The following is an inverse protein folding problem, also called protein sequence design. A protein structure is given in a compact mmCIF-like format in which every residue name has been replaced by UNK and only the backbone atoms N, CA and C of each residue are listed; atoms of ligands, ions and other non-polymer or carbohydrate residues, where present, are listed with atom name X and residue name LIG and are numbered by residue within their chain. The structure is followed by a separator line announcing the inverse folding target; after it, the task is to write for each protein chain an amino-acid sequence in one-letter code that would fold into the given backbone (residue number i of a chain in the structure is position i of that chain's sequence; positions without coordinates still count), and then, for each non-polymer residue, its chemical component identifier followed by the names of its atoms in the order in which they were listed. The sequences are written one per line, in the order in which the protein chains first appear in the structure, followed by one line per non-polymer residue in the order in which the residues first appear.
data_IF_210379368054
#
_entry.id   IF_210379368054
#
_cell.length_a   1.000
_cell.length_b   1.000
_cell.length_c   1.000
_cell.angle_alpha   90.00
_cell.angle_beta   90.00
_cell.angle_gamma   90.00
#
_symmetry.space_group_name_H-M   'P 1'
#
loop_
_entity.id
_entity.type
_entity.pdbx_description
1 polymer ?
#
# COMPACT_ATOMS: atom_id res chain seq x y z
N UNK A 1 13.86 10.26 -21.90
CA UNK A 1 12.41 9.64 -20.98
C UNK A 1 12.66 8.60 -20.47
N UNK A 2 13.37 7.88 -21.10
CA UNK A 2 13.76 6.17 -21.10
C UNK A 2 13.75 5.87 -19.62
N UNK A 3 15.32 6.22 -20.01
CA UNK A 3 16.11 5.98 -18.50
C UNK A 3 16.09 5.86 -17.49
N UNK A 4 15.69 7.27 -16.73
CA UNK A 4 15.29 7.73 -15.50
C UNK A 4 14.49 7.46 -15.21
N UNK A 5 13.11 7.01 -15.64
CA UNK A 5 12.18 6.28 -15.33
C UNK A 5 12.24 4.75 -15.51
N UNK A 6 13.14 4.13 -15.82
CA UNK A 6 13.45 2.58 -15.62
C UNK A 6 14.36 2.24 -14.38
N UNK A 7 14.97 3.33 -14.37
CA UNK A 7 15.66 3.45 -12.77
C UNK A 7 15.15 3.50 -11.81
N UNK A 8 13.90 4.27 -11.72
CA UNK A 8 13.36 4.70 -10.93
C UNK A 8 12.18 3.77 -10.17
N UNK A 9 11.87 2.73 -11.80
CA UNK A 9 11.02 1.92 -11.47
C UNK A 9 11.12 0.59 -10.77
N UNK A 10 13.12 0.40 -10.96
CA UNK A 10 13.93 -1.02 -10.02
C UNK A 10 13.60 -0.04 -8.46
N UNK A 11 13.88 1.09 -7.91
CA UNK A 11 13.42 1.65 -6.73
C UNK A 11 12.62 1.14 -6.19
N UNK A 12 11.04 1.75 -6.93
CA UNK A 12 10.10 1.73 -6.76
C UNK A 12 9.29 0.17 -6.27
N UNK A 13 10.02 -0.83 -7.00
CA UNK A 13 9.70 -2.41 -6.93
C UNK A 13 10.24 -2.68 -5.56
N UNK A 14 11.83 -2.51 -5.53
CA UNK A 14 12.21 -2.39 -4.07
C UNK A 14 11.78 -1.70 -3.02
N UNK A 15 10.86 -0.43 -3.12
CA UNK A 15 10.25 -0.55 -1.95
C UNK A 15 9.14 -1.08 -1.60
N UNK A 16 8.29 -1.45 -2.68
CA UNK A 16 7.07 -2.27 -3.12
C UNK A 16 7.58 -3.49 -2.27
N UNK A 17 8.63 -4.49 -2.63
CA UNK A 17 8.96 -5.68 -1.61
C UNK A 17 9.46 -6.01 -0.69
N UNK A 18 9.71 -4.59 0.61
CA UNK A 18 10.08 -4.25 1.40
C UNK A 18 8.79 -4.42 2.08
N UNK A 19 8.13 -3.10 1.50
CA UNK A 19 6.45 -2.86 2.31
C UNK A 19 5.77 -4.40 2.18
N UNK A 20 6.08 -5.00 0.74
CA UNK A 20 5.59 -6.42 1.47
C UNK A 20 6.19 -7.31 2.75
N UNK A 21 7.21 -7.60 2.50
CA UNK A 21 8.06 -8.30 3.27
C UNK A 21 7.35 -7.59 4.67
N UNK A 22 7.40 -6.52 5.31
CA UNK A 22 7.12 -5.87 6.49
C UNK A 22 5.81 -6.20 6.63
N UNK A 23 4.57 -6.02 5.63
CA UNK A 23 2.82 -6.63 5.80
C UNK A 23 2.80 -8.17 6.80
N UNK A 24 3.51 -8.89 5.38
CA UNK A 24 3.68 -10.55 5.92
C UNK A 24 4.27 -10.79 7.05
N UNK A 25 5.24 -10.14 7.83
CA UNK A 25 6.02 -9.82 8.70
C UNK A 25 4.94 -9.56 10.16
N UNK A 26 4.14 -8.14 10.03
CA UNK A 26 3.32 -8.35 10.31
C UNK A 26 2.01 -9.09 10.77
N UNK A 27 1.44 -9.73 9.74
CA UNK A 27 0.71 -10.53 10.00
C UNK A 27 0.88 -12.17 10.03
N UNK A 28 2.30 -12.41 10.06
CA UNK A 28 2.66 -13.63 10.82
C UNK A 28 2.89 -13.25 12.35
N UNK A 29 3.27 -12.22 12.79
CA UNK A 29 2.83 -12.03 14.07
C UNK A 29 1.91 -11.88 14.39
N UNK A 30 1.03 -11.45 14.08
CA UNK A 30 -0.87 -11.00 14.45
C UNK A 30 -1.23 -12.42 14.42
N UNK A 31 -0.87 -13.54 13.55
CA UNK A 31 -1.15 -14.55 13.19
C UNK A 31 -1.46 -15.68 14.49
N UNK A 32 0.16 -15.46 14.68
CA UNK A 32 1.02 -16.48 15.94
C UNK A 32 0.18 -16.43 17.56
N UNK A 33 0.37 -14.70 17.66
CA UNK A 33 -0.42 -13.92 18.92
C UNK A 33 -1.20 -14.31 18.96
N UNK A 34 -2.60 -14.26 18.00
CA UNK A 34 -4.03 -14.41 18.23
C UNK A 34 -4.22 -16.30 18.15
N UNK A 35 -3.38 -17.30 17.89
CA UNK A 35 -3.14 -18.24 18.09
C UNK A 35 -2.69 -18.70 19.46
N UNK A 36 -1.81 -18.12 19.89
CA UNK A 36 -1.39 -18.34 21.24
C UNK A 36 -2.37 -18.01 22.06
N UNK A 37 -3.33 -17.15 21.88
CA UNK A 37 -4.30 -16.82 22.54
C UNK A 37 -5.93 -17.61 22.65
N UNK A 38 -5.41 -18.67 21.94
CA UNK A 38 -6.60 -19.55 22.09
C UNK A 38 -7.98 -19.57 20.75
N UNK A 39 -7.69 -18.30 20.05
CA UNK A 39 -8.53 -18.03 19.24
C UNK A 39 -8.72 -19.67 18.43
N UNK A 40 -8.18 -20.41 18.00
CA UNK A 40 -8.37 -21.26 16.83
C UNK A 40 -8.04 -20.58 15.28
N UNK A 41 -9.42 -21.50 14.68
CA UNK A 41 -8.87 -20.77 12.89
C UNK A 41 -9.77 -19.31 12.85
N UNK A 42 -9.97 -18.88 13.69
CA UNK A 42 -10.58 -17.31 13.89
C UNK A 42 -9.19 -16.33 13.62
N UNK A 43 -8.11 -17.03 14.00
CA UNK A 43 -6.99 -16.43 14.10
C UNK A 43 -6.42 -16.04 12.84
N UNK A 44 -6.58 -16.51 11.86
CA UNK A 44 -6.22 -16.33 10.40
C UNK A 44 -7.01 -15.19 9.90
N UNK A 45 -8.03 -14.54 10.28
CA UNK A 45 -8.75 -13.51 10.17
C UNK A 45 -8.48 -12.45 9.82
N UNK A 46 -7.75 -11.90 10.83
CA UNK A 46 -6.98 -10.68 11.04
C UNK A 46 -5.81 -10.20 10.09
N UNK A 47 -4.74 -11.68 9.92
CA UNK A 47 -3.53 -11.58 8.92
C UNK A 47 -4.16 -11.77 7.41
N UNK A 48 -5.26 -12.65 7.35
CA UNK A 48 -5.81 -12.85 5.83
C UNK A 48 -6.11 -11.04 5.38
N UNK A 49 -6.91 -10.49 6.19
CA UNK A 49 -7.50 -9.32 5.78
C UNK A 49 -6.02 -7.95 5.85
N UNK A 50 -5.20 -8.42 6.44
CA UNK A 50 -3.67 -7.49 6.27
C UNK A 50 -3.29 -7.72 4.92
N UNK A 51 -3.04 -9.08 4.54
CA UNK A 51 -2.64 -9.47 3.84
C UNK A 51 -3.68 -8.64 2.47
N UNK A 52 -4.93 -9.31 2.51
CA UNK A 52 -5.63 -8.24 1.65
C UNK A 52 -5.36 -7.04 1.27
N UNK A 53 -5.49 -6.05 2.39
CA UNK A 53 -5.23 -4.87 2.17
C UNK A 53 -3.77 -4.66 1.96
N UNK A 54 -2.63 -5.24 1.73
CA UNK A 54 -1.59 -4.66 1.20
C UNK A 54 -2.05 -5.57 -0.12
N UNK A 55 -2.35 -6.32 -0.67
CA UNK A 55 -2.78 -6.76 -1.90
C UNK A 55 -3.26 -5.90 -2.68
N UNK A 56 -4.08 -5.18 -2.41
CA UNK A 56 -5.27 -3.98 -2.84
C UNK A 56 -4.16 -2.78 -2.94
N UNK A 57 -3.76 -2.52 -2.02
CA UNK A 57 -2.30 -1.43 -2.26
C UNK A 57 -0.99 -1.53 -3.23
N UNK A 58 -0.91 -2.78 -3.54
CA UNK A 58 0.37 -2.97 -4.11
C UNK A 58 -0.06 -3.16 -5.41
N UNK A 59 -1.37 -3.73 -5.78
CA UNK A 59 -1.71 -3.99 -6.93
C UNK A 59 -2.36 -2.46 -8.00
N UNK A 60 -2.86 -1.49 -6.94
CA UNK A 60 -3.75 -0.13 -7.23
C UNK A 60 -2.43 0.28 -7.56
N UNK A 61 -1.36 0.87 -6.66
CA UNK A 61 -0.15 1.49 -6.67
C UNK A 61 0.37 1.26 -8.18
N UNK A 62 0.84 -0.47 -8.41
CA UNK A 62 1.28 -0.71 -9.75
C UNK A 62 0.55 -1.05 -10.75
N UNK A 63 -0.72 -0.33 -11.02
CA UNK A 63 -1.76 0.03 -11.95
C UNK A 63 -0.99 1.71 -11.49
N UNK A 64 -1.35 2.44 -10.92
CA UNK A 64 -0.86 3.52 -10.98
C UNK A 64 0.30 4.39 -11.61
N UNK A 65 1.23 3.75 -11.28
CA UNK A 65 2.68 3.89 -11.84
C UNK A 65 2.78 3.66 -13.45
N UNK A 66 1.94 2.53 -14.21
CA UNK A 66 1.61 2.18 -15.33
C UNK A 66 0.62 3.13 -15.89
N UNK A 67 -0.50 3.87 -15.32
CA UNK A 67 -1.08 4.22 -15.87
C UNK A 67 -0.65 5.74 -16.06
N UNK A 68 -1.58 6.40 -17.34
CA UNK A 68 -1.38 7.33 -17.72
C UNK A 68 -2.28 8.47 -17.12
N UNK A 69 -1.90 9.75 -17.60
CA UNK A 69 -2.50 10.84 -16.53
C UNK A 69 -4.00 11.03 -16.02
N UNK A 70 -4.75 10.32 -17.67
CA UNK A 70 -6.18 10.12 -17.60
C UNK A 70 -7.10 8.66 -16.49
N UNK A 71 -5.98 7.83 -16.55
CA UNK A 71 -6.63 6.75 -15.79
C UNK A 71 -6.19 6.77 -14.41
N UNK A 72 -4.91 7.25 -14.25
CA UNK A 72 -4.62 6.89 -13.12
C UNK A 72 -5.67 7.59 -11.66
N UNK A 73 -6.53 8.50 -12.04
CA UNK A 73 -7.32 8.73 -10.72
C UNK A 73 -8.57 7.81 -10.52
N UNK A 74 -8.48 6.99 -12.06
CA UNK A 74 -9.70 5.90 -11.57
C UNK A 74 -8.72 4.69 -10.69
N UNK A 75 -7.51 4.08 -10.61
CA UNK A 75 -6.95 3.80 -9.79
C UNK A 75 -7.22 3.84 -8.48
N UNK A 76 -7.03 5.55 -8.09
CA UNK A 76 -6.95 6.09 -6.81
C UNK A 76 -8.28 5.33 -5.99
N UNK A 77 -9.40 5.87 -7.04
CA UNK A 77 -10.65 5.38 -6.48
C UNK A 77 -10.99 4.29 -6.26
N UNK A 78 -10.45 2.89 -7.51
CA UNK A 78 -10.53 1.68 -6.87
C UNK A 78 -9.47 1.38 -5.48
N UNK A 79 -8.60 2.05 -5.40
CA UNK A 79 -7.57 1.66 -4.01
C UNK A 79 -8.93 1.97 -2.75
N UNK A 80 -8.90 3.87 -3.11
CA UNK A 80 -10.24 4.21 -1.64
C UNK A 80 -11.06 2.73 -1.95
N UNK A 81 -12.29 2.38 -2.27
CA UNK A 81 -13.05 1.76 -2.74
C UNK A 81 -12.30 0.52 -1.89
N UNK A 82 -11.66 -0.03 -2.40
CA UNK A 82 -11.08 -1.30 -2.06
C UNK A 82 -10.38 -1.67 -0.73
N UNK A 83 -9.82 -0.58 -0.21
CA UNK A 83 -9.25 -0.21 0.92
C UNK A 83 -10.98 0.05 2.01
N UNK A 84 -11.74 0.67 1.66
CA UNK A 84 -13.03 0.92 2.73
C UNK A 84 -13.85 -0.59 2.74
N UNK A 85 -13.92 -1.07 1.47
CA UNK A 85 -14.48 -2.32 1.34
C UNK A 85 -13.79 -3.58 2.76
N UNK A 86 -12.69 -3.38 2.72
CA UNK A 86 -11.60 -4.59 3.04
C UNK A 86 -12.26 -4.11 5.00
N UNK A 87 -11.72 -3.17 4.97
CA UNK A 87 -12.05 -2.38 6.26
C UNK A 87 -13.46 -2.21 7.14
N UNK A 88 -14.40 -1.97 6.07
CA UNK A 88 -15.97 -2.12 6.69
C UNK A 88 -16.30 -3.79 6.47
N UNK A 89 -16.11 -4.58 5.45
CA UNK A 89 -16.07 -6.19 5.47
C UNK A 89 -15.27 -6.80 6.60
N UNK A 90 -14.40 -6.46 7.12
CA UNK A 90 -13.46 -6.93 8.03
C UNK A 90 -13.99 -6.89 9.45
N UNK A 91 -14.92 -5.27 9.87
CA UNK A 91 -15.24 -5.46 11.08
C UNK A 91 -17.16 -6.10 11.25
N UNK A 92 -17.28 -6.48 10.10
CA UNK A 92 -18.41 -7.17 9.97
C UNK A 92 -18.06 -8.34 10.39
N UNK A 93 -16.96 -9.16 9.60
CA UNK A 93 -16.63 -10.34 9.73
C UNK A 93 -16.31 -10.65 10.68
N UNK A 94 -15.28 -10.17 11.49
CA UNK A 94 -14.99 -9.93 12.99
C UNK A 94 -15.91 -9.84 14.12
N UNK A 95 -16.96 -8.75 13.71
CA UNK A 95 -18.30 -9.07 14.88
C UNK A 95 -18.98 -10.81 14.33
N UNK A 96 -19.14 -10.80 13.63
CA UNK A 96 -19.73 -12.33 13.16
C UNK A 96 -18.92 -13.59 13.49
N UNK A 97 -17.74 -13.34 13.45
CA UNK A 97 -16.96 -14.54 14.06
C UNK A 97 -16.55 -14.32 15.61
N UNK A 98 -17.33 -13.72 16.43
CA UNK A 98 -16.62 -12.97 17.61
C UNK A 98 -15.81 -13.00 18.14
N UNK A 99 -15.18 -11.96 17.02
CA UNK A 99 -13.48 -11.39 17.52
C UNK A 99 -13.45 -10.00 17.58
N UNK A 100 -12.64 -9.21 17.92
CA UNK A 100 -12.54 -7.79 18.61
C UNK A 100 -12.95 -7.23 17.16
N UNK A 101 -13.85 -6.41 16.74
CA UNK A 101 -14.07 -5.53 15.94
C UNK A 101 -13.00 -4.31 15.54
N UNK A 102 -13.22 -3.50 16.97
CA UNK A 102 -12.23 -2.80 17.88
C UNK A 102 -10.62 -3.25 17.30
N UNK A 103 -10.84 -4.62 17.32
CA UNK A 103 -8.67 -4.60 17.47
C UNK A 103 -8.36 -4.92 16.03
N UNK A 104 -9.78 -5.57 15.33
CA UNK A 104 -9.73 -5.03 14.24
C UNK A 104 -9.16 -4.20 13.06
N UNK A 105 -10.35 -2.72 13.51
CA UNK A 105 -9.87 -2.11 13.07
C UNK A 105 -8.99 -1.23 13.19
N UNK A 106 -8.79 -1.18 14.10
CA UNK A 106 -7.38 -0.34 14.59
C UNK A 106 -5.98 -1.19 13.93
N UNK A 107 -5.74 -2.26 13.88
CA UNK A 107 -5.06 -2.88 12.89
C UNK A 107 -4.68 -2.59 11.71
N UNK A 108 -5.89 -3.13 11.44
CA UNK A 108 -6.02 -2.34 9.62
C UNK A 108 -5.20 -0.81 9.36
N UNK A 109 -6.43 -0.09 10.23
CA UNK A 109 -6.34 1.17 9.99
C UNK A 109 -4.93 1.65 10.39
N UNK A 110 -3.97 1.17 11.50
CA UNK A 110 -2.27 1.49 11.66
C UNK A 110 -1.49 0.71 10.56
N UNK A 111 -1.90 -0.35 10.05
CA UNK A 111 -1.26 -0.89 8.84
C UNK A 111 -1.20 0.11 7.75
N UNK A 112 -2.59 0.13 7.06
CA UNK A 112 -2.48 1.14 6.20
C UNK A 112 -1.77 2.93 5.97
N UNK A 113 -2.13 2.94 7.44
CA UNK A 113 -1.07 4.41 7.32
C UNK A 113 0.34 4.51 7.43
N UNK A 114 0.58 3.14 8.32
CA UNK A 114 1.81 2.42 7.70
C UNK A 114 2.66 2.56 6.43
N UNK A 115 1.77 1.76 5.80
CA UNK A 115 2.13 1.30 4.31
C UNK A 115 1.66 2.58 3.27
N UNK A 116 0.78 3.08 3.68
CA UNK A 116 0.61 4.31 3.12
C UNK A 116 1.63 5.52 3.04
N UNK A 117 1.92 6.06 4.20
CA UNK A 117 2.79 6.88 4.92
C UNK A 117 4.09 6.65 4.61
N UNK A 118 4.79 5.03 4.36
CA UNK A 118 5.64 5.11 4.00
C UNK A 118 6.04 5.17 2.76
N UNK A 119 4.85 4.94 1.86
CA UNK A 119 5.32 4.64 0.43
C UNK A 119 5.37 6.49 -0.10
N UNK A 120 4.58 7.34 0.77
CA UNK A 120 4.46 8.44 0.07
C UNK A 120 5.93 9.24 0.57
N UNK A 121 6.26 8.83 1.89
CA UNK A 121 8.22 9.71 2.06
C UNK A 121 8.76 8.59 1.00
N UNK A 122 8.88 7.51 0.80
CA UNK A 122 9.89 6.83 0.02
C UNK A 122 9.76 7.62 -1.67
N UNK A 123 8.41 7.58 -2.62
CA UNK A 123 8.00 8.16 -3.45
C UNK A 123 8.22 9.84 -3.88
N UNK A 124 7.89 10.49 -2.67
CA UNK A 124 8.73 11.98 -2.31
C UNK A 124 10.51 11.78 -2.34
N UNK A 125 10.74 11.11 -1.83
CA UNK A 125 12.49 11.16 -1.95
C UNK A 125 12.58 11.36 -3.48
N UNK A 126 12.14 9.98 -4.32
CA UNK A 126 12.88 10.23 -5.57
C UNK A 126 12.09 11.05 -6.53
N UNK A 127 11.23 12.10 -6.31
CA UNK A 127 10.57 12.86 -6.90
C UNK A 127 11.86 14.11 -6.62
N UNK A 128 12.05 14.08 -5.40
CA UNK A 128 13.05 15.27 -5.30
C UNK A 128 14.45 14.82 -5.92
N UNK A 129 15.15 13.96 -6.34
CA UNK A 129 16.22 13.68 -7.10
C UNK A 129 16.48 13.26 -8.25
N UNK A 130 14.81 13.98 -9.17
CA UNK A 130 14.75 14.11 -10.71
C UNK A 130 15.33 15.24 -10.54
N UNK A 131 16.76 15.50 -11.29
CA UNK A 131 16.99 17.12 -11.55
C UNK A 131 15.92 17.55 -12.69
N UNK A 132 15.42 19.05 -12.20
CA UNK A 132 14.83 19.83 -13.61
C UNK A 132 15.67 20.19 -14.08
N UNK A 133 15.66 19.78 -16.09
CA UNK A 133 16.17 20.06 -16.63
C UNK A 133 15.76 21.05 -17.10
N UNK A 134 16.74 21.99 -16.67
CA UNK A 134 16.45 23.45 -16.78
C UNK A 134 16.34 23.28 -18.67
N UNK A 135 14.97 24.00 -19.10
CA UNK A 135 14.46 24.32 -20.45
C UNK A 135 15.52 25.35 -20.96
N UNK A 136 16.58 24.72 -22.17
CA UNK A 136 17.49 25.45 -22.62
C UNK A 136 16.68 27.16 -22.88
N UNK A 137 17.49 27.83 -22.62
CA UNK A 137 17.10 29.60 -22.80
C UNK A 137 17.43 29.57 -24.50
N UNK A 138 16.10 29.95 -25.01
CA UNK A 138 16.63 29.82 -26.39
C UNK A 138 17.15 31.46 -26.84
N UNK A 139 17.98 31.85 -26.58
CA UNK A 139 18.73 32.94 -26.70
C UNK A 139 18.27 33.51 -28.01
N UNK A 140 17.28 34.54 -27.64
CA UNK A 140 16.69 35.43 -29.06
C UNK A 140 17.90 35.20 -29.99
N UNK A 141 18.14 35.46 -30.64
CA UNK A 141 19.37 35.74 -31.62
C UNK A 141 19.00 36.76 -32.60
N UNK A 142 19.06 38.03 -32.16
CA UNK A 142 18.90 39.37 -33.16
C UNK A 142 19.49 39.28 -34.18
#
# INVERSE_FOLDING_TARGET
MSDSLQAHQKDIHLIMRRLWGVIAAGALFVGVWQACVGHGLRSLLLPVLMLALGAVTHLCLGAMIRSDATTRPMWIWVHMFGTFAILIGGLFLSKALGTSAIVTGLVLICEHFVVFGGLGVALSRIIREVPVEEEPVIADAD
#
